data_IF_013513214919
#
_entry.id   IF_013513214919
#
_cell.length_a   1.000
_cell.length_b   1.000
_cell.length_c   1.000
_cell.angle_alpha   90.00
_cell.angle_beta   90.00
_cell.angle_gamma   90.00
#
_symmetry.space_group_name_H-M   'P 1'
#
loop_
_entity.id
_entity.type
_entity.pdbx_description
1 polymer ?
#
# COMPACT_ATOMS: atom_id res chain seq x y z
N UNK A 1 -24.40 10.95 3.69
CA UNK A 1 -24.33 11.84 2.61
C UNK A 1 -24.81 11.05 1.16
N UNK A 2 -24.79 12.07 0.51
CA UNK A 2 -25.71 11.29 -0.65
C UNK A 2 -25.01 12.27 -1.98
N UNK A 3 -24.15 12.09 -2.88
CA UNK A 3 -23.63 12.32 -3.71
C UNK A 3 -23.94 11.90 -5.62
N UNK A 4 -24.15 12.98 -6.56
CA UNK A 4 -24.21 12.42 -8.22
C UNK A 4 -23.43 13.17 -8.43
N UNK A 5 -22.64 12.65 -9.49
CA UNK A 5 -22.03 12.72 -10.33
C UNK A 5 -22.26 12.88 -11.72
N UNK A 6 -22.78 13.33 -12.46
CA UNK A 6 -23.01 13.85 -13.75
C UNK A 6 -22.08 13.62 -14.98
N UNK A 7 -22.73 12.84 -16.40
CA UNK A 7 -21.94 13.27 -18.03
C UNK A 7 -20.78 12.52 -17.38
N UNK A 8 -19.83 11.68 -16.86
CA UNK A 8 -19.00 10.98 -16.74
C UNK A 8 -18.64 10.05 -18.01
N UNK A 9 -17.88 9.84 -18.55
CA UNK A 9 -17.20 8.27 -18.98
C UNK A 9 -16.70 7.52 -17.97
N UNK A 10 -17.08 6.32 -17.54
CA UNK A 10 -17.23 5.49 -16.66
C UNK A 10 -16.17 4.46 -16.90
N UNK A 11 -15.07 4.36 -15.98
CA UNK A 11 -14.11 2.63 -15.97
C UNK A 11 -14.73 2.19 -15.12
N UNK A 12 -15.50 1.18 -15.45
CA UNK A 12 -15.74 -0.25 -13.89
C UNK A 12 -14.65 -0.86 -13.18
N UNK A 13 -14.18 -1.08 -14.51
CA UNK A 13 -12.85 -2.03 -13.97
C UNK A 13 -13.22 -3.49 -13.25
N UNK A 14 -14.65 -3.57 -13.88
CA UNK A 14 -15.53 -4.42 -13.33
C UNK A 14 -15.31 -5.99 -13.43
N UNK A 15 -15.88 -6.78 -12.33
CA UNK A 15 -15.62 -8.47 -13.39
C UNK A 15 -16.09 -9.31 -11.97
N UNK A 16 -15.73 -10.55 -12.65
CA UNK A 16 -15.97 -11.79 -11.21
C UNK A 16 -14.86 -11.83 -10.45
N UNK A 17 -13.63 -10.65 -10.40
CA UNK A 17 -12.39 -11.39 -9.74
C UNK A 17 -11.49 -10.76 -10.28
N UNK A 18 -9.81 -11.11 -10.62
CA UNK A 18 -8.95 -10.31 -11.06
C UNK A 18 -8.85 -10.96 -12.63
N UNK A 19 -8.58 -9.88 -13.44
CA UNK A 19 -8.68 -10.12 -14.55
C UNK A 19 -7.01 -10.51 -14.81
N UNK A 20 -6.88 -11.07 -15.87
CA UNK A 20 -5.83 -12.04 -16.58
C UNK A 20 -5.46 -12.16 -18.04
N UNK A 21 -4.47 -12.31 -18.15
CA UNK A 21 -4.21 -12.17 -19.64
C UNK A 21 -5.06 -11.06 -20.68
N UNK A 22 -5.94 -11.85 -21.45
CA UNK A 22 -6.58 -10.83 -22.29
C UNK A 22 -7.60 -10.14 -21.87
N UNK A 23 -8.34 -10.74 -20.69
CA UNK A 23 -9.12 -9.96 -20.08
C UNK A 23 -8.73 -8.72 -19.02
N UNK A 24 -7.29 -8.63 -18.78
CA UNK A 24 -6.37 -7.19 -18.86
C UNK A 24 -6.69 -6.12 -19.66
N UNK A 25 -7.26 -5.84 -21.14
CA UNK A 25 -7.35 -4.99 -22.04
C UNK A 25 -9.19 -4.77 -21.67
N UNK A 26 -9.95 -5.28 -20.80
CA UNK A 26 -11.60 -5.53 -20.96
C UNK A 26 -11.39 -4.24 -19.31
N UNK A 27 -11.67 -2.72 -19.46
CA UNK A 27 -11.47 -1.90 -18.71
C UNK A 27 -13.08 -1.54 -18.10
N UNK A 28 -13.84 -1.94 -18.85
CA UNK A 28 -15.56 -1.80 -18.80
C UNK A 28 -16.10 -0.26 -18.82
N UNK A 29 -15.62 0.02 -20.33
CA UNK A 29 -15.93 1.42 -20.55
C UNK A 29 -17.33 1.52 -20.64
N UNK A 30 -18.06 3.02 -20.02
CA UNK A 30 -19.38 3.42 -20.36
C UNK A 30 -19.29 4.78 -20.60
N UNK A 31 -19.24 5.08 -22.18
CA UNK A 31 -19.16 6.61 -22.62
C UNK A 31 -19.58 7.69 -22.02
N UNK A 32 -20.89 7.42 -21.63
CA UNK A 32 -21.77 8.50 -20.78
C UNK A 32 -22.74 7.85 -19.37
N UNK A 33 -22.14 8.42 -18.41
CA UNK A 33 -23.33 7.85 -17.55
C UNK A 33 -23.08 8.70 -16.09
N UNK A 34 -24.20 8.80 -15.11
CA UNK A 34 -24.29 9.36 -14.23
C UNK A 34 -24.18 8.45 -13.16
N UNK A 35 -23.37 9.05 -12.27
CA UNK A 35 -23.49 7.89 -10.83
C UNK A 35 -24.00 8.73 -9.52
N UNK A 36 -24.33 8.10 -8.67
CA UNK A 36 -24.70 7.91 -7.78
C UNK A 36 -24.40 7.25 -6.22
N UNK A 37 -23.73 7.79 -5.18
CA UNK A 37 -23.39 7.37 -4.15
C UNK A 37 -24.34 7.79 -3.00
N UNK A 38 -24.16 6.96 -2.25
CA UNK A 38 -25.37 6.89 -0.68
C UNK A 38 -23.90 6.45 0.48
N UNK A 39 -23.88 7.56 1.25
CA UNK A 39 -23.10 7.03 2.71
C UNK A 39 -21.66 6.44 2.29
N UNK A 40 -20.77 6.40 1.30
CA UNK A 40 -19.53 6.29 0.40
C UNK A 40 -19.66 5.17 -0.29
N UNK A 41 -20.85 4.74 -0.54
CA UNK A 41 -21.18 3.64 -1.78
C UNK A 41 -21.86 3.63 -2.64
N UNK A 42 -21.06 3.24 -3.97
CA UNK A 42 -21.69 3.53 -5.13
C UNK A 42 -23.29 2.61 -5.35
N UNK A 43 -24.25 3.04 -5.77
CA UNK A 43 -25.71 2.81 -5.86
C UNK A 43 -26.12 2.82 -7.10
N UNK A 44 -25.28 3.03 -7.62
CA UNK A 44 -25.96 3.12 -9.42
C UNK A 44 -25.06 3.81 -9.88
N UNK A 45 -24.54 3.25 -10.96
CA UNK A 45 -24.25 4.08 -12.35
C UNK A 45 -24.86 3.37 -13.85
N UNK A 46 -25.71 4.29 -14.23
CA UNK A 46 -26.93 5.11 -14.71
C UNK A 46 -26.30 5.31 -16.69
N UNK A 47 -26.28 4.38 -16.96
CA UNK A 47 -25.92 4.37 -18.97
C UNK A 47 -26.97 6.03 -19.17
N UNK A 48 -25.95 7.16 -19.85
CA UNK A 48 -27.08 8.08 -20.45
C UNK A 48 -26.59 8.32 -21.96
N UNK A 49 -27.61 8.52 -22.86
CA UNK A 49 -27.44 8.79 -23.99
C UNK A 49 -26.97 9.92 -24.56
N UNK A 50 -25.93 10.60 -24.48
CA UNK A 50 -25.01 11.49 -25.07
C UNK A 50 -26.36 12.45 -25.96
N UNK A 51 -26.47 11.47 -27.35
CA UNK A 51 -27.61 12.05 -28.39
C UNK A 51 -28.81 12.67 -28.26
N UNK A 52 -29.03 12.73 -26.58
CA UNK A 52 -30.50 13.63 -26.20
C UNK A 52 -30.16 14.66 -25.66
N UNK A 53 -28.35 14.83 -25.44
CA UNK A 53 -28.39 16.04 -24.57
C UNK A 53 -27.43 17.12 -25.25
N UNK A 54 -27.26 16.94 -26.38
CA UNK A 54 -26.63 17.80 -27.41
C UNK A 54 -27.40 19.45 -27.77
N UNK A 55 -28.78 19.38 -26.56
CA UNK A 55 -29.02 20.52 -26.03
C UNK A 55 -29.13 21.23 -24.85
N UNK A 56 -27.86 20.60 -24.10
CA UNK A 56 -27.83 21.33 -23.06
C UNK A 56 -25.96 22.13 -22.86
N UNK A 57 -26.01 22.57 -23.99
CA UNK A 57 -24.62 23.32 -23.95
C UNK A 57 -24.89 24.32 -22.46
N UNK A 58 -23.63 24.52 -21.97
CA UNK A 58 -23.21 25.49 -21.51
C UNK A 58 -23.91 26.06 -20.21
N UNK A 59 -23.68 25.61 -19.52
CA UNK A 59 -24.09 26.24 -17.98
C UNK A 59 -23.16 25.28 -16.68
N UNK A 60 -22.82 26.55 -16.69
CA UNK A 60 -21.93 26.90 -15.01
C UNK A 60 -22.16 26.14 -14.06
N UNK A 61 -20.90 25.61 -13.42
CA UNK A 61 -20.51 25.48 -11.74
C UNK A 61 -21.91 25.37 -10.86
N UNK A 62 -22.05 24.27 -10.62
CA UNK A 62 -22.73 23.60 -9.18
C UNK A 62 -23.75 24.06 -8.65
N UNK A 63 -25.05 23.49 -8.62
CA UNK A 63 -25.90 23.19 -7.56
C UNK A 63 -25.68 22.20 -6.31
N UNK A 64 -24.83 23.02 -5.50
CA UNK A 64 -24.71 22.64 -4.33
C UNK A 64 -25.82 22.79 -3.14
N UNK A 65 -27.11 21.32 -3.33
CA UNK A 65 -27.94 21.50 -2.15
C UNK A 65 -27.29 20.88 -1.23
N UNK A 66 -27.74 21.50 -0.17
CA UNK A 66 -26.87 20.92 1.42
C UNK A 66 -27.19 19.47 1.26
N UNK A 67 -27.90 18.84 0.67
CA UNK A 67 -28.81 17.56 1.08
C UNK A 67 -28.37 16.59 0.08
N UNK A 68 -27.49 16.91 -1.30
CA UNK A 68 -27.04 16.58 -2.41
C UNK A 68 -26.72 17.11 -3.27
N UNK A 69 -25.15 17.26 -2.56
CA UNK A 69 -24.11 17.58 -3.77
C UNK A 69 -24.23 17.05 -5.05
N UNK A 70 -24.08 18.20 -6.34
CA UNK A 70 -23.87 17.12 -7.68
C UNK A 70 -22.20 18.05 -8.36
N UNK A 71 -22.12 16.81 -8.99
CA UNK A 71 -20.30 17.14 -9.72
C UNK A 71 -20.85 16.48 -11.35
N UNK A 72 -21.04 17.95 -12.09
CA UNK A 72 -20.93 17.52 -13.81
C UNK A 72 -19.26 17.11 -14.19
N UNK A 73 -18.88 16.01 -13.88
CA UNK A 73 -17.87 15.37 -14.72
C UNK A 73 -17.52 15.77 -16.04
N UNK A 74 -18.22 16.57 -17.02
CA UNK A 74 -18.16 16.98 -18.08
C UNK A 74 -17.33 16.14 -19.09
N UNK A 75 -17.95 14.71 -19.45
CA UNK A 75 -17.01 13.91 -20.38
C UNK A 75 -15.83 13.21 -19.88
N UNK A 76 -15.68 13.84 -18.91
CA UNK A 76 -14.25 13.54 -18.10
C UNK A 76 -14.02 11.86 -17.62
N UNK A 77 -13.19 11.09 -17.52
CA UNK A 77 -12.94 9.96 -16.91
C UNK A 77 -13.06 9.63 -15.47
N UNK A 78 -13.99 8.76 -15.30
CA UNK A 78 -14.37 8.74 -13.46
C UNK A 78 -13.86 7.04 -13.99
N UNK A 79 -12.67 6.57 -12.78
CA UNK A 79 -12.73 5.45 -12.29
C UNK A 79 -12.29 5.24 -11.07
N UNK A 80 -12.39 3.76 -10.65
CA UNK A 80 -11.66 3.80 -9.52
C UNK A 80 -10.36 3.90 -9.17
N UNK A 81 -10.51 4.63 -7.53
CA UNK A 81 -8.98 5.01 -7.10
C UNK A 81 -7.95 3.78 -7.28
N UNK A 82 -6.67 4.57 -7.56
CA UNK A 82 -5.36 3.66 -7.95
C UNK A 82 -5.25 2.32 -6.46
N UNK A 83 -4.52 1.26 -6.88
CA UNK A 83 -4.25 0.48 -5.49
C UNK A 83 -3.06 -0.01 -5.71
N UNK A 84 -1.94 0.34 -4.91
CA UNK A 84 -0.39 0.42 -4.66
C UNK A 84 -0.45 -0.58 -4.13
N UNK A 85 -0.35 -1.99 -4.44
CA UNK A 85 -0.07 -3.18 -3.55
C UNK A 85 1.37 -3.15 -3.49
N UNK A 86 2.55 -3.08 -3.61
CA UNK A 86 3.95 -2.71 -2.76
C UNK A 86 4.65 -1.50 -2.72
N UNK A 87 4.31 -0.82 -1.46
CA UNK A 87 5.45 0.07 -0.66
C UNK A 87 6.40 -0.41 0.15
N UNK A 88 7.50 0.43 0.31
CA UNK A 88 8.10 0.76 1.72
C UNK A 88 8.15 1.92 1.93
N UNK A 89 6.98 2.32 2.04
CA UNK A 89 6.90 3.62 2.19
C UNK A 89 7.06 4.68 3.71
N UNK A 90 6.94 3.75 4.90
CA UNK A 90 7.55 3.83 5.52
C UNK A 90 8.88 3.84 6.03
N UNK A 91 9.78 4.87 5.56
CA UNK A 91 11.69 4.90 5.93
C UNK A 91 11.73 6.10 6.84
N UNK A 92 13.29 6.36 7.27
CA UNK A 92 13.87 7.46 7.47
C UNK A 92 15.40 7.55 6.73
N UNK A 93 15.60 9.08 6.80
CA UNK A 93 16.71 9.07 5.84
C UNK A 93 16.60 8.88 4.24
N UNK A 94 17.46 9.28 3.10
CA UNK A 94 17.83 8.97 2.11
C UNK A 94 18.72 8.30 1.58
N UNK A 95 18.99 7.88 0.17
CA UNK A 95 19.99 7.53 -0.41
C UNK A 95 20.57 8.11 -1.29
N UNK A 96 20.34 9.50 -1.87
CA UNK A 96 20.66 10.58 -2.73
C UNK A 96 22.31 10.50 -2.91
N UNK A 97 23.19 10.18 -2.02
CA UNK A 97 24.69 10.45 -1.60
C UNK A 97 25.10 9.26 -2.56
N UNK A 98 24.45 7.36 -2.56
CA UNK A 98 24.88 6.30 -3.38
C UNK A 98 23.91 7.40 -4.63
N UNK A 99 22.84 7.79 -5.12
CA UNK A 99 22.59 7.91 -6.27
C UNK A 99 23.62 8.99 -6.81
N UNK A 100 23.78 9.98 -6.36
CA UNK A 100 25.22 10.83 -6.96
C UNK A 100 26.65 10.22 -6.74
N UNK A 101 27.24 8.90 -6.05
CA UNK A 101 28.31 7.84 -6.81
C UNK A 101 27.79 6.76 -7.84
N UNK A 102 26.47 6.51 -8.23
CA UNK A 102 26.21 5.98 -9.33
C UNK A 102 26.59 6.80 -10.97
N UNK A 103 25.81 7.75 -10.42
CA UNK A 103 26.08 9.20 -11.69
C UNK A 103 27.27 9.66 -11.74
N UNK A 104 28.33 9.18 -10.77
CA UNK A 104 29.79 9.21 -10.94
C UNK A 104 30.61 7.81 -11.60
N UNK A 105 29.87 7.24 -12.08
CA UNK A 105 30.24 5.66 -12.38
C UNK A 105 30.77 4.72 -11.14
N UNK A 106 30.91 4.94 -9.97
CA UNK A 106 31.14 4.10 -9.00
C UNK A 106 30.24 2.35 -8.98
N UNK A 107 31.77 1.60 -8.90
CA UNK A 107 30.78 0.17 -8.81
C UNK A 107 29.95 -0.13 -7.21
N UNK A 108 29.63 -1.05 -7.58
CA UNK A 108 27.95 -1.32 -6.68
C UNK A 108 29.16 -1.61 -5.30
N UNK A 109 30.55 -2.48 -5.29
CA UNK A 109 30.84 -2.88 -3.98
C UNK A 109 31.28 -1.43 -3.64
N UNK A 110 31.95 -0.56 -4.21
CA UNK A 110 32.15 0.81 -3.32
C UNK A 110 31.42 1.63 -2.69
N UNK A 111 29.98 1.61 -3.49
CA UNK A 111 28.80 1.81 -2.60
C UNK A 111 28.94 1.32 -1.13
N UNK A 112 28.78 -0.11 -1.28
CA UNK A 112 28.59 -0.86 0.08
C UNK A 112 29.37 -0.98 1.05
N UNK A 113 31.32 -0.29 0.32
CA UNK A 113 32.12 -0.51 1.37
C UNK A 113 32.06 1.40 1.97
N UNK A 114 31.25 2.35 1.23
CA UNK A 114 30.72 3.59 1.77
C UNK A 114 29.81 3.94 2.65
N UNK A 115 29.18 2.32 3.25
CA UNK A 115 27.93 1.93 3.89
C UNK A 115 26.71 2.30 3.40
N UNK A 116 26.69 2.53 1.94
CA UNK A 116 25.49 2.05 1.17
C UNK A 116 24.66 1.08 1.22
N UNK A 117 23.83 0.74 0.72
CA UNK A 117 22.92 -0.15 0.44
C UNK A 117 21.67 -0.18 1.57
N UNK A 118 21.18 -1.26 1.64
CA UNK A 118 19.92 -1.54 2.07
C UNK A 118 20.27 -1.20 3.74
N UNK A 119 21.59 -1.48 4.45
CA UNK A 119 21.54 -0.78 5.77
C UNK A 119 21.90 0.29 5.73
N UNK A 120 22.08 1.27 5.04
CA UNK A 120 22.00 2.82 5.21
C UNK A 120 20.48 3.59 5.70
N UNK A 121 19.45 2.40 5.05
CA UNK A 121 17.94 3.04 5.57
C UNK A 121 17.84 2.18 6.88
N UNK A 122 18.26 1.15 7.32
CA UNK A 122 18.13 -0.02 8.58
C UNK A 122 19.04 0.85 9.39
N UNK A 123 19.73 1.78 9.35
CA UNK A 123 20.57 2.42 10.09
C UNK A 123 20.02 3.73 10.66
N UNK A 124 19.25 4.45 9.47
CA UNK A 124 18.43 5.65 9.57
C UNK A 124 17.15 5.63 10.33
N UNK A 125 16.84 4.31 9.64
CA UNK A 125 15.56 3.73 10.73
C UNK A 125 15.26 3.28 12.12
N UNK A 126 16.54 2.61 12.31
CA UNK A 126 17.00 2.45 13.68
C UNK A 126 17.21 3.72 14.52
N UNK A 127 17.60 4.26 13.91
CA UNK A 127 18.28 5.74 14.77
C UNK A 127 16.98 6.41 14.76
N UNK A 128 15.80 6.80 13.79
CA UNK A 128 14.75 7.58 13.97
C UNK A 128 13.57 7.03 14.66
N UNK A 129 12.75 7.90 15.95
CA UNK A 129 11.92 7.76 16.86
C UNK A 129 10.62 7.65 16.18
N UNK A 130 9.77 6.39 16.47
CA UNK A 130 8.47 5.86 15.82
C UNK A 130 7.71 7.64 15.17
N UNK A 131 7.74 8.57 16.26
CA UNK A 131 7.07 9.71 16.00
C UNK A 131 7.72 10.28 14.40
N UNK A 132 9.08 10.36 14.25
CA UNK A 132 9.41 10.49 13.12
C UNK A 132 9.21 10.11 11.56
N UNK A 133 9.29 8.60 12.38
CA UNK A 133 8.27 7.61 10.90
C UNK A 133 7.24 7.72 10.35
N UNK A 134 6.37 7.95 11.49
CA UNK A 134 4.44 8.27 11.47
C UNK A 134 4.55 9.68 10.50
N UNK A 135 5.70 10.87 11.16
CA UNK A 135 5.81 11.94 10.72
C UNK A 135 6.21 11.94 8.89
N UNK A 136 6.66 11.56 8.65
CA UNK A 136 8.10 11.23 7.42
C UNK A 136 6.31 10.05 6.40
N UNK A 137 6.14 9.10 7.28
CA UNK A 137 5.15 8.15 6.39
C UNK A 137 3.80 8.74 6.07
N UNK A 138 3.34 9.67 6.92
CA UNK A 138 1.94 10.73 6.94
C UNK A 138 2.81 11.65 5.59
N UNK A 139 3.56 12.13 5.39
CA UNK A 139 3.91 13.20 4.29
C UNK A 139 3.99 12.23 2.82
N UNK A 140 4.51 10.73 2.58
CA UNK A 140 4.48 10.24 1.36
C UNK A 140 3.24 9.62 0.99
N UNK A 141 1.98 9.32 2.31
CA UNK A 141 0.86 9.37 2.21
C UNK A 141 -0.07 10.37 0.98
N UNK A 142 0.44 11.84 1.77
CA UNK A 142 -0.40 12.88 0.71
C UNK A 142 0.19 12.92 -0.52
N UNK A 143 1.38 12.27 -1.23
CA UNK A 143 1.80 12.36 -2.27
C UNK A 143 0.81 11.22 -2.73
N UNK A 144 1.05 10.19 -2.04
CA UNK A 144 -0.47 8.93 -2.93
C UNK A 144 -1.46 9.16 -3.36
N UNK A 145 -2.13 10.46 -2.37
CA UNK A 145 -3.56 10.59 -2.69
C UNK A 145 -3.84 11.53 -3.63
N UNK A 146 -2.86 12.70 -3.78
CA UNK A 146 -2.73 13.21 -5.02
C UNK A 146 -2.23 12.99 -6.41
N UNK A 147 -2.02 12.07 -6.31
CA UNK A 147 -2.02 10.75 -7.58
C UNK A 147 -2.44 9.85 -7.99
N UNK A 148 -3.79 10.36 -7.32
CA UNK A 148 -4.93 9.13 -6.98
C UNK A 148 -4.79 7.97 -6.37
N UNK A 149 -4.25 7.29 -5.73
CA UNK A 149 -4.24 6.12 -5.03
C UNK A 149 -4.63 6.24 -3.57
N UNK A 150 -6.06 5.61 -3.52
CA UNK A 150 -6.65 6.06 -2.03
C UNK A 150 -6.72 4.19 -1.25
N UNK A 151 -5.73 3.63 -2.01
CA UNK A 151 -5.09 2.09 -1.10
C UNK A 151 -3.91 1.46 -1.41
N UNK A 152 -3.58 1.78 -0.68
CA UNK A 152 -1.89 0.65 -0.61
C UNK A 152 -1.32 0.08 0.96
N UNK A 153 -0.51 -0.65 0.50
CA UNK A 153 0.19 -1.85 1.23
C UNK A 153 1.77 -0.68 1.58
N UNK A 154 1.82 -0.88 2.98
CA UNK A 154 3.19 -0.09 3.30
C UNK A 154 3.85 -1.54 4.20
N UNK A 155 5.07 -2.12 3.76
CA UNK A 155 6.24 -2.94 4.57
C UNK A 155 6.81 -2.14 5.37
N UNK A 156 6.90 -3.00 6.50
CA UNK A 156 8.28 -2.81 7.25
C UNK A 156 9.46 -3.19 6.82
N UNK A 157 10.79 -3.68 7.63
CA UNK A 157 11.58 -4.67 7.65
C UNK A 157 12.92 -3.81 6.61
N UNK A 158 12.88 -2.25 7.48
CA UNK A 158 14.10 -1.79 7.73
C UNK A 158 14.58 -1.82 9.02
N UNK A 159 13.64 -2.56 10.03
CA UNK A 159 14.50 -2.56 11.01
C UNK A 159 15.30 -3.46 12.15
N UNK A 160 15.04 -4.61 10.83
CA UNK A 160 15.69 -5.83 10.99
C UNK A 160 16.27 -6.23 12.92
N UNK A 161 14.97 -6.00 13.34
CA UNK A 161 15.43 -6.16 14.90
C UNK A 161 14.03 -6.34 15.23
N UNK A 162 13.92 -7.29 16.36
CA UNK A 162 12.09 -6.97 16.66
C UNK A 162 12.09 -6.00 17.42
N UNK A 163 12.69 -4.79 18.25
CA UNK A 163 12.27 -4.01 18.65
C UNK A 163 11.75 -2.60 17.87
N UNK A 164 13.06 -2.35 16.25
CA UNK A 164 12.31 -1.83 15.19
C UNK A 164 11.64 -2.24 14.26
N UNK A 165 11.33 -3.76 14.13
CA UNK A 165 10.13 -4.11 13.05
C UNK A 165 9.02 -3.75 13.88
N UNK A 166 8.52 -3.76 15.06
CA UNK A 166 7.81 -3.09 16.08
C UNK A 166 7.38 -1.27 15.96
N UNK A 167 8.60 -0.77 15.75
CA UNK A 167 8.43 0.52 15.99
C UNK A 167 7.96 0.86 14.45
N UNK A 168 8.31 0.23 13.67
CA UNK A 168 7.86 0.35 12.09
C UNK A 168 6.68 0.47 12.19
N UNK A 169 6.33 -0.72 12.27
CA UNK A 169 4.61 -1.57 12.22
C UNK A 169 3.63 -0.22 13.28
N UNK A 170 4.05 -0.06 14.59
CA UNK A 170 3.51 1.23 15.21
C UNK A 170 3.34 2.15 14.64
N UNK A 171 4.25 2.76 14.09
CA UNK A 171 4.48 4.63 13.04
C UNK A 171 3.45 4.19 12.05
N UNK A 172 3.30 2.77 10.81
CA UNK A 172 2.43 2.69 10.52
C UNK A 172 1.00 2.43 10.40
N UNK A 173 0.86 1.90 11.76
CA UNK A 173 -0.83 1.64 12.31
C UNK A 173 -1.17 3.25 12.94
N UNK A 174 -0.24 4.24 13.29
CA UNK A 174 -0.50 5.02 13.70
C UNK A 174 -0.78 6.20 12.93
N UNK A 175 -0.72 6.24 11.48
CA UNK A 175 -1.35 6.85 10.28
C UNK A 175 -2.57 6.25 9.59
N UNK A 176 -2.42 4.59 9.66
CA UNK A 176 -3.37 4.50 9.28
C UNK A 176 -4.59 4.36 10.15
N UNK A 177 -5.03 4.75 11.26
CA UNK A 177 -6.02 4.98 12.09
C UNK A 177 -6.28 6.71 12.56
N UNK A 178 -5.33 7.55 11.44
CA UNK A 178 -5.67 9.09 12.33
C UNK A 178 -7.31 9.82 11.72
N UNK A 179 -7.54 9.02 10.36
CA UNK A 179 -8.53 10.03 9.71
C UNK A 179 -9.78 9.57 8.44
N UNK A 180 -10.76 10.28 8.79
CA UNK A 180 -11.98 10.03 8.79
C UNK A 180 -13.04 9.57 7.43
N UNK A 181 -11.87 9.63 6.02
CA UNK A 181 -12.06 9.45 4.95
C UNK A 181 -11.24 9.32 4.28
N UNK A 182 -10.02 8.24 4.49
CA UNK A 182 -8.62 8.39 4.20
C UNK A 182 -8.52 6.93 3.15
N UNK A 183 -7.22 7.12 2.67
CA UNK A 183 -6.78 6.07 1.64
C UNK A 183 -6.66 4.57 2.48
N UNK A 184 -7.28 3.74 2.24
CA UNK A 184 -6.73 2.01 3.08
C UNK A 184 -5.78 1.90 2.91
N UNK A 185 -4.86 1.92 4.10
CA UNK A 185 -3.21 1.54 3.97
C UNK A 185 -3.28 0.36 5.16
N UNK A 186 -2.61 -0.68 4.24
CA UNK A 186 -2.22 -1.75 4.90
C UNK A 186 -0.98 -2.40 5.30
N UNK A 187 -0.99 -2.82 6.23
CA UNK A 187 0.45 -2.70 6.58
C UNK A 187 0.77 -4.04 6.20
N UNK A 188 2.03 -4.25 6.14
CA UNK A 188 2.44 -5.77 5.89
C UNK A 188 3.80 -5.70 6.86
N UNK A 189 4.06 -7.29 7.38
CA UNK A 189 5.33 -7.22 7.97
C UNK A 189 6.65 -7.98 7.05
N UNK A 190 7.28 -7.26 6.59
CA UNK A 190 8.92 -7.65 5.72
C UNK A 190 9.80 -8.55 6.60
N UNK A 191 9.51 -9.02 7.43
CA UNK A 191 10.31 -9.73 8.47
C UNK A 191 11.64 -10.33 7.62
N UNK A 192 12.06 -10.83 6.61
CA UNK A 192 13.09 -11.49 5.76
C UNK A 192 13.42 -10.30 5.02
N UNK A 193 13.47 -8.99 5.05
CA UNK A 193 13.82 -8.37 3.65
C UNK A 193 15.75 -7.95 3.48
N UNK A 194 16.07 -8.23 4.15
CA UNK A 194 17.49 -8.77 4.64
C UNK A 194 18.45 -9.44 5.42
N UNK A 195 19.81 -9.11 5.35
CA UNK A 195 20.52 -10.52 6.80
C UNK A 195 21.09 -9.50 7.51
N UNK A 196 21.07 -9.00 8.56
CA UNK A 196 22.19 -8.07 9.22
C UNK A 196 23.33 -8.54 9.53
N UNK A 197 24.08 -8.16 8.76
CA UNK A 197 25.70 -8.50 9.35
C UNK A 197 25.82 -8.99 10.82
N UNK A 198 25.43 -8.20 11.56
CA UNK A 198 26.14 -8.28 12.93
C UNK A 198 25.43 -8.70 13.71
N UNK A 199 24.44 -9.70 13.40
CA UNK A 199 23.50 -10.81 13.57
C UNK A 199 23.68 -12.37 13.18
N UNK A 200 24.29 -13.02 13.63
CA UNK A 200 24.67 -14.68 13.52
C UNK A 200 23.09 -15.02 13.49
N UNK A 201 23.32 -15.96 12.41
CA UNK A 201 21.61 -16.91 11.74
C UNK A 201 20.39 -15.98 12.31
N UNK A 202 20.57 -14.58 11.10
CA UNK A 202 19.78 -13.72 11.74
C UNK A 202 18.21 -14.38 11.14
N UNK A 203 18.33 -15.74 10.58
CA UNK A 203 16.65 -15.89 10.15
C UNK A 203 15.90 -16.62 11.37
N UNK A 204 16.53 -17.22 12.56
CA UNK A 204 16.65 -18.34 13.20
C UNK A 204 15.64 -16.81 14.69
N UNK A 205 16.74 -16.19 15.21
CA UNK A 205 15.53 -15.17 16.15
C UNK A 205 14.35 -14.29 14.88
N UNK A 206 14.66 -13.78 14.16
CA UNK A 206 13.50 -13.10 13.29
C UNK A 206 12.68 -14.32 13.17
N UNK A 207 12.57 -15.64 12.92
CA UNK A 207 11.42 -16.70 13.06
C UNK A 207 11.03 -16.97 14.89
N UNK A 208 11.71 -16.75 15.60
CA UNK A 208 11.72 -17.38 16.60
C UNK A 208 10.74 -16.37 17.86
N UNK A 209 11.17 -14.96 17.48
CA UNK A 209 10.94 -13.76 18.32
C UNK A 209 10.62 -13.01 17.96
N UNK A 210 11.13 -12.90 16.58
CA UNK A 210 10.04 -11.54 15.84
C UNK A 210 8.81 -11.43 15.27
N UNK A 211 8.38 -12.12 14.86
CA UNK A 211 7.02 -13.12 13.95
C UNK A 211 6.57 -13.10 15.25
N UNK A 212 6.73 -14.01 16.45
CA UNK A 212 5.57 -14.31 17.32
C UNK A 212 4.81 -12.87 18.30
N UNK A 213 6.18 -11.69 17.84
CA UNK A 213 6.41 -10.35 18.98
C UNK A 213 5.10 -9.83 17.91
N UNK A 214 5.37 -9.83 16.75
CA UNK A 214 4.94 -9.07 15.58
C UNK A 214 2.55 -9.70 15.62
N UNK A 215 3.28 -11.08 15.31
CA UNK A 215 1.38 -11.58 16.13
C UNK A 215 1.13 -11.71 17.29
N UNK A 216 1.39 -11.20 18.08
CA UNK A 216 0.89 -10.59 19.64
C UNK A 216 0.36 -9.34 19.33
N UNK A 217 0.90 -8.47 18.73
CA UNK A 217 1.16 -7.17 18.83
C UNK A 217 -0.44 -6.76 17.92
N UNK A 218 0.05 -7.49 16.48
CA UNK A 218 -1.06 -7.75 15.71
C UNK A 218 -1.74 -8.66 14.95
N UNK A 219 -2.65 -8.88 15.47
CA UNK A 219 -3.10 -10.23 15.02
C UNK A 219 -3.85 -10.28 13.21
N UNK A 220 -3.12 -11.20 12.76
CA UNK A 220 -3.62 -11.78 11.91
C UNK A 220 -2.91 -10.71 10.37
N UNK A 221 -1.53 -9.72 10.63
CA UNK A 221 -0.94 -9.51 10.12
C UNK A 221 -0.41 -10.24 9.33
N UNK A 222 -0.53 -9.86 8.04
CA UNK A 222 0.53 -10.41 6.77
C UNK A 222 1.82 -10.25 6.95
N UNK A 223 2.47 -11.43 6.75
CA UNK A 223 4.13 -11.83 6.77
C UNK A 223 4.65 -12.30 5.26
N UNK A 224 6.07 -11.44 4.85
CA UNK A 224 6.69 -11.80 3.63
C UNK A 224 8.16 -11.66 3.65
N UNK A 225 8.97 -12.22 2.59
CA UNK A 225 10.24 -12.45 2.80
C UNK A 225 10.97 -11.71 1.67
N UNK A 226 11.66 -11.76 1.18
CA UNK A 226 13.09 -11.32 -0.10
C UNK A 226 13.47 -12.61 -0.18
N UNK A 227 12.94 -13.62 -0.88
CA UNK A 227 13.82 -14.86 -1.36
C UNK A 227 14.95 -14.61 -2.54
N UNK A 228 15.85 -14.14 -1.77
CA UNK A 228 17.20 -13.89 -2.67
C UNK A 228 18.40 -14.36 -2.69
N UNK A 229 19.74 -14.95 -2.93
CA UNK A 229 20.83 -14.91 -3.01
C UNK A 229 22.03 -14.18 -2.07
N UNK A 230 21.35 -12.66 -1.87
CA UNK A 230 21.96 -11.75 -1.31
C UNK A 230 20.82 -11.68 0.30
N UNK A 231 19.87 -11.95 0.22
CA UNK A 231 18.97 -11.64 1.22
C UNK A 231 18.78 -13.24 1.66
N UNK A 232 17.15 -13.51 1.90
CA UNK A 232 16.90 -14.66 2.28
C UNK A 232 17.15 -15.96 1.35
N UNK A 233 17.50 -17.81 1.84
CA UNK A 233 17.30 -18.25 1.34
C UNK A 233 15.80 -18.96 0.91
N UNK A 234 15.89 -19.87 -0.10
CA UNK A 234 14.13 -20.46 -0.06
C UNK A 234 13.54 -21.20 1.06
N UNK A 235 14.40 -21.82 1.58
CA UNK A 235 14.40 -22.57 3.20
C UNK A 235 13.88 -21.23 4.58
N UNK A 236 14.56 -20.50 4.09
CA UNK A 236 14.44 -19.70 5.32
C UNK A 236 12.92 -18.91 5.41
N UNK A 237 12.72 -18.39 3.77
CA UNK A 237 11.76 -17.83 3.48
C UNK A 237 10.94 -19.32 3.97
N UNK A 238 10.33 -20.56 3.59
CA UNK A 238 9.62 -21.65 3.48
C UNK A 238 9.47 -21.59 5.13
N UNK A 239 10.24 -21.31 6.20
CA UNK A 239 10.71 -21.63 7.35
C UNK A 239 9.31 -20.64 7.84
N UNK A 240 9.70 -19.34 7.69
CA UNK A 240 9.14 -18.34 7.83
C UNK A 240 7.87 -18.12 7.65
N UNK A 241 7.04 -18.84 6.42
CA UNK A 241 6.03 -18.79 6.13
C UNK A 241 5.21 -20.09 6.37
N UNK A 242 5.98 -21.00 6.82
CA UNK A 242 4.94 -22.32 7.78
C UNK A 242 4.78 -22.00 9.12
N UNK A 243 5.74 -21.39 9.33
CA UNK A 243 4.66 -20.70 11.24
C UNK A 243 4.49 -19.09 11.35
N UNK A 244 4.24 -18.21 10.11
CA UNK A 244 3.28 -17.17 9.54
C UNK A 244 2.08 -17.45 9.46
N UNK A 245 1.50 -18.80 9.94
CA UNK A 245 -0.02 -18.99 9.45
C UNK A 245 -0.83 -18.01 10.24
N UNK A 246 -1.71 -17.40 9.71
CA UNK A 246 -2.72 -16.31 10.37
C UNK A 246 -3.52 -17.06 11.40
N UNK A 247 -3.43 -16.32 12.30
CA UNK A 247 -4.43 -16.54 13.35
C UNK A 247 -5.80 -15.78 12.89
N UNK A 248 -6.86 -17.04 13.31
CA UNK A 248 -8.46 -16.31 12.73
C UNK A 248 -8.82 -15.01 13.65
N UNK A 249 -8.95 -14.15 13.49
CA UNK A 249 -9.38 -12.68 13.94
C UNK A 249 -10.37 -12.93 15.00
N UNK A 250 -11.37 -13.91 15.27
CA UNK A 250 -12.56 -14.16 15.84
C UNK A 250 -11.96 -15.19 16.81
N UNK A 251 -11.51 -15.93 16.90
CA UNK A 251 -11.16 -17.09 17.35
C UNK A 251 -9.89 -17.18 18.39
N UNK A 252 -9.12 -16.80 17.50
CA UNK A 252 -7.18 -16.96 17.79
C UNK A 252 -6.74 -18.13 17.55
N UNK A 253 -7.54 -19.19 16.83
CA UNK A 253 -7.13 -20.38 16.70
C UNK A 253 -6.33 -20.54 15.14
N UNK A 254 -5.38 -21.06 14.53
CA UNK A 254 -4.57 -21.11 12.89
C UNK A 254 -5.32 -21.05 12.12
N UNK A 255 -5.73 -19.78 11.44
CA UNK A 255 -6.65 -20.21 10.18
C UNK A 255 -6.47 -21.28 9.18
N UNK A 256 -6.59 -22.06 9.11
CA UNK A 256 -6.80 -22.36 7.78
C UNK A 256 -7.38 -22.17 6.42
N UNK A 257 -6.50 -21.39 5.85
CA UNK A 257 -6.79 -21.20 4.25
C UNK A 257 -7.37 -19.65 4.46
N UNK A 258 -6.17 -18.86 4.52
CA UNK A 258 -5.58 -17.72 3.33
C UNK A 258 -4.54 -16.80 2.82
N UNK A 259 -3.57 -17.44 1.77
CA UNK A 259 -2.35 -17.30 1.76
C UNK A 259 -2.01 -15.79 1.15
N UNK A 260 -1.78 -14.69 1.97
CA UNK A 260 -1.63 -13.35 1.33
C UNK A 260 -0.11 -12.99 1.68
N UNK A 261 0.56 -14.27 0.28
CA UNK A 261 1.98 -13.94 0.09
C UNK A 261 1.98 -13.10 -0.93
N UNK A 262 2.22 -11.61 -0.80
CA UNK A 262 2.68 -10.49 -1.60
C UNK A 262 4.56 -11.57 -2.37
N UNK A 263 4.21 -11.57 -3.63
CA UNK A 263 5.59 -11.87 -4.41
C UNK A 263 6.55 -10.65 -4.69
#
# INVERSE_FOLDING_TARGET
MTLHIKNARVLTMGGPGAKRGKAMGDIGVIESADVRIENGTIISVTPTNWRSSAVFRRSTWMGYSADRPEIDANGRVLMPAFVDCHTHACFAGDRLNEWDMKLKGAAYLDILKAGGGIMSTVRAVRAASKGDLATDFAWSQHYFERGGTLHFEVKSGYGLSTADELKMLRAAWEVTRKVPMEPRITPTALLGHAIDPDVPAFAAPTINETLPAVHAEFLGMAVVAFCEKAAWSPAACVGLSGRAKPLDPQTGATATSSHRWAW
#
